data_IF_386691821956
#
_entry.id   IF_386691821956
#
_cell.length_a   1.000
_cell.length_b   1.000
_cell.length_c   1.000
_cell.angle_alpha   90.00
_cell.angle_beta   90.00
_cell.angle_gamma   90.00
#
_symmetry.space_group_name_H-M   'P 1'
#
loop_
_entity.id
_entity.type
_entity.pdbx_description
1 polymer ?
#
# COMPACT_ATOMS: atom_id res chain seq x y z
N UNK A 1 -2.88 -3.17 8.57
CA UNK A 1 -2.76 -1.99 8.67
C UNK A 1 -3.89 -0.61 9.00
N UNK A 2 -4.47 -0.72 8.14
CA UNK A 2 -5.71 0.03 7.95
C UNK A 2 -6.41 0.29 9.51
N UNK A 3 -6.81 -0.75 10.00
CA UNK A 3 -7.83 -0.81 11.31
C UNK A 3 -6.50 -0.18 12.55
N UNK A 4 -5.85 -0.07 12.54
CA UNK A 4 -4.54 0.24 13.84
C UNK A 4 -4.39 1.70 13.15
N UNK A 5 -4.32 2.14 11.83
CA UNK A 5 -4.11 3.99 11.56
C UNK A 5 -5.60 4.86 11.57
N UNK A 6 -6.59 3.77 11.05
CA UNK A 6 -7.92 4.35 11.70
C UNK A 6 -8.15 4.81 13.30
N UNK A 7 -7.45 3.93 13.93
CA UNK A 7 -7.65 4.25 15.47
C UNK A 7 -7.26 5.68 15.99
N UNK A 8 -6.41 5.88 15.58
CA UNK A 8 -5.68 7.40 15.53
C UNK A 8 -6.72 8.56 15.77
N UNK A 9 -6.88 8.52 14.03
CA UNK A 9 -7.35 9.37 12.91
C UNK A 9 -8.19 8.47 11.97
N UNK A 10 -9.52 8.55 11.93
CA UNK A 10 -10.18 7.80 10.61
C UNK A 10 -9.75 8.01 9.00
N UNK A 11 -9.57 9.47 9.13
CA UNK A 11 -9.13 10.21 8.01
C UNK A 11 -7.63 10.28 7.50
N UNK A 12 -7.13 9.42 8.11
CA UNK A 12 -5.14 9.66 8.17
C UNK A 12 -5.03 8.30 7.11
N UNK A 13 -5.24 7.13 6.69
CA UNK A 13 -6.08 6.29 5.98
C UNK A 13 -6.11 6.55 4.71
N UNK A 14 -7.00 7.39 4.39
CA UNK A 14 -7.63 8.27 3.27
C UNK A 14 -6.33 8.89 2.64
N UNK A 15 -5.44 9.80 3.71
CA UNK A 15 -4.51 10.88 3.49
C UNK A 15 -3.11 9.80 3.48
N UNK A 16 -3.14 8.41 3.59
CA UNK A 16 -2.00 7.77 2.84
C UNK A 16 -2.13 7.07 1.69
N UNK A 17 -3.71 6.83 1.99
CA UNK A 17 -4.17 6.26 0.36
C UNK A 17 -3.85 7.02 -1.14
N UNK A 18 -4.37 7.87 -0.93
CA UNK A 18 -5.01 8.69 -1.64
C UNK A 18 -3.93 10.08 -1.93
N UNK A 19 -3.16 10.40 -0.77
CA UNK A 19 -2.17 11.53 0.02
C UNK A 19 -2.36 12.61 -0.91
N UNK A 20 -2.55 13.79 0.23
CA UNK A 20 -1.76 14.67 -0.68
C UNK A 20 -0.41 14.79 -0.61
N UNK A 21 0.02 15.17 -1.98
CA UNK A 21 1.52 15.00 -2.52
C UNK A 21 2.20 15.91 -0.96
N UNK A 22 3.53 16.00 -1.14
CA UNK A 22 4.09 17.17 -0.32
C UNK A 22 3.60 18.39 -0.87
N UNK A 23 3.73 19.52 -0.15
CA UNK A 23 3.58 20.89 -0.97
C UNK A 23 5.22 20.59 -2.34
N UNK A 24 4.02 21.32 -3.24
CA UNK A 24 4.86 21.45 -4.48
C UNK A 24 4.09 23.02 -5.39
N UNK A 25 5.10 23.35 -6.34
CA UNK A 25 4.99 24.09 -7.28
C UNK A 25 5.15 23.72 -8.62
N UNK A 26 4.90 24.19 -9.10
CA UNK A 26 5.20 23.99 -11.11
C UNK A 26 6.15 25.44 -11.32
N UNK A 27 7.02 24.51 -11.89
CA UNK A 27 8.25 25.70 -12.59
C UNK A 27 7.70 26.08 -14.12
N UNK A 28 8.81 27.32 -14.41
CA UNK A 28 8.07 27.88 -15.77
C UNK A 28 8.24 26.93 -16.92
N UNK A 29 8.95 25.09 -16.63
CA UNK A 29 8.97 24.24 -17.60
C UNK A 29 7.41 23.52 -17.33
N UNK A 30 7.16 23.50 -16.44
CA UNK A 30 5.61 22.43 -15.69
C UNK A 30 6.25 21.62 -15.16
N UNK A 31 7.10 21.38 -15.02
CA UNK A 31 7.86 20.56 -13.44
C UNK A 31 7.70 20.70 -12.24
N UNK A 32 7.06 19.42 -11.34
CA UNK A 32 6.99 19.37 -10.04
C UNK A 32 7.84 19.67 -9.17
N UNK A 33 8.21 20.59 -8.68
CA UNK A 33 9.25 20.72 -7.84
C UNK A 33 8.80 20.76 -6.13
N UNK A 34 9.48 20.45 -5.04
CA UNK A 34 9.37 20.36 -3.89
C UNK A 34 9.19 21.95 -3.72
N UNK A 35 8.18 22.27 -2.73
CA UNK A 35 8.09 23.50 -2.59
C UNK A 35 8.96 24.27 -1.11
N UNK A 36 9.77 25.54 -1.34
CA UNK A 36 10.90 25.84 -0.29
C UNK A 36 9.60 25.66 0.94
N UNK A 37 10.76 25.49 2.09
CA UNK A 37 9.85 25.77 3.20
C UNK A 37 9.46 26.92 3.83
N UNK A 38 10.07 27.98 3.50
CA UNK A 38 9.92 29.09 4.05
C UNK A 38 8.62 30.09 3.19
N UNK A 39 8.19 29.10 2.19
CA UNK A 39 7.18 29.73 1.27
C UNK A 39 6.13 29.24 1.75
N UNK A 40 5.63 27.96 2.49
CA UNK A 40 4.87 27.13 3.25
C UNK A 40 3.68 28.36 3.45
N UNK A 41 2.29 28.09 3.09
CA UNK A 41 0.93 28.63 4.02
C UNK A 41 0.24 27.58 4.82
N UNK A 42 -0.54 28.02 6.01
CA UNK A 42 -0.80 27.01 6.61
C UNK A 42 -1.34 25.85 6.47
N UNK A 43 -1.96 25.50 5.07
CA UNK A 43 -2.18 24.45 5.15
C UNK A 43 -1.38 23.73 4.20
N UNK A 44 -0.23 23.57 3.77
CA UNK A 44 1.31 23.19 3.31
C UNK A 44 1.93 22.75 4.66
N UNK A 45 1.61 23.88 5.63
CA UNK A 45 2.19 23.39 7.26
C UNK A 45 1.61 21.80 7.77
N UNK A 46 0.12 22.19 7.66
CA UNK A 46 -0.72 20.99 8.11
C UNK A 46 -0.35 19.79 6.92
N UNK A 47 -0.10 19.58 6.11
CA UNK A 47 0.01 18.53 5.15
C UNK A 47 1.21 17.93 5.52
N UNK A 48 2.22 18.67 5.53
CA UNK A 48 3.83 18.19 6.00
C UNK A 48 3.81 17.77 7.51
N UNK A 49 3.07 18.34 8.49
CA UNK A 49 2.29 17.93 10.00
C UNK A 49 1.36 16.16 9.86
N UNK A 50 0.73 16.11 8.80
CA UNK A 50 0.21 14.91 8.69
C UNK A 50 1.09 13.34 8.13
N UNK A 51 1.63 14.15 7.07
CA UNK A 51 2.59 13.01 6.40
C UNK A 51 3.67 12.52 7.47
N UNK A 52 3.98 13.56 8.14
CA UNK A 52 5.09 13.39 9.39
C UNK A 52 4.86 12.04 10.61
N UNK A 53 3.48 12.52 10.99
CA UNK A 53 2.86 11.71 11.31
C UNK A 53 2.21 10.47 10.81
N UNK A 54 2.07 10.41 9.88
CA UNK A 54 1.97 9.10 9.32
C UNK A 54 2.76 8.24 8.90
N UNK A 55 4.07 8.85 8.59
CA UNK A 55 5.59 8.48 8.44
C UNK A 55 5.98 7.65 9.62
N UNK A 56 5.85 8.19 11.03
CA UNK A 56 5.98 7.69 12.20
C UNK A 56 5.27 6.52 12.35
N UNK A 57 3.88 6.62 12.51
CA UNK A 57 3.16 4.75 11.86
C UNK A 57 3.64 4.17 11.37
N UNK A 58 4.09 4.18 10.14
CA UNK A 58 4.32 3.40 9.43
C UNK A 58 5.93 2.39 10.00
N UNK A 59 6.60 3.55 10.08
CA UNK A 59 8.28 3.03 11.10
C UNK A 59 7.67 2.45 12.28
N UNK A 60 6.76 2.92 13.18
CA UNK A 60 6.63 2.23 14.18
C UNK A 60 5.67 0.61 13.80
N UNK A 61 5.10 0.20 13.25
CA UNK A 61 4.34 -1.09 12.46
C UNK A 61 5.29 -2.07 11.90
N UNK A 62 6.63 -1.54 11.27
CA UNK A 62 6.99 -2.22 10.97
C UNK A 62 8.60 -2.99 10.84
N UNK A 63 8.95 -4.17 10.61
CA UNK A 63 10.46 -4.48 10.99
C UNK A 63 11.97 -3.55 10.80
N UNK A 64 12.89 -4.15 10.84
CA UNK A 64 14.14 -3.60 10.37
C UNK A 64 14.07 -3.73 9.12
N UNK A 65 14.13 -5.08 8.01
CA UNK A 65 13.80 -5.43 7.15
C UNK A 65 13.48 -4.25 6.18
N UNK A 66 12.13 -4.40 6.43
CA UNK A 66 10.85 -3.58 5.86
C UNK A 66 11.48 -2.20 5.55
N UNK A 67 12.11 -1.62 6.84
CA UNK A 67 12.55 -0.37 7.46
C UNK A 67 13.56 -0.20 6.46
N UNK A 68 14.78 -0.47 5.82
CA UNK A 68 15.66 -0.34 5.48
C UNK A 68 14.97 -0.20 3.78
N UNK A 69 14.45 -0.96 3.29
CA UNK A 69 13.24 -0.88 1.90
C UNK A 69 12.42 0.53 2.00
N UNK A 70 11.87 1.68 3.15
CA UNK A 70 11.16 2.53 2.68
C UNK A 70 12.39 3.52 3.34
N UNK A 71 13.17 3.70 3.83
CA UNK A 71 14.23 4.65 4.33
C UNK A 71 14.51 5.61 3.36
N UNK A 72 14.48 5.61 1.98
CA UNK A 72 14.64 6.31 0.90
C UNK A 72 13.44 7.42 0.50
N UNK A 73 12.33 6.63 1.11
CA UNK A 73 11.06 7.48 0.60
C UNK A 73 10.61 8.40 1.47
N UNK A 74 10.25 9.98 -0.10
CA UNK A 74 10.54 11.14 0.45
C UNK A 74 8.75 11.36 1.18
N UNK A 75 7.42 10.74 0.54
CA UNK A 75 6.37 10.81 1.21
C UNK A 75 5.64 9.53 1.95
N UNK A 76 4.86 9.56 2.88
CA UNK A 76 4.09 8.29 3.26
C UNK A 76 3.68 7.76 2.13
N UNK A 77 2.76 8.34 1.24
CA UNK A 77 2.26 7.67 0.49
C UNK A 77 3.81 6.73 -0.60
N UNK A 78 4.39 7.08 -0.77
CA UNK A 78 5.70 6.75 -1.00
C UNK A 78 6.43 5.09 -0.42
N UNK A 79 6.27 5.24 1.00
CA UNK A 79 6.73 4.02 1.64
C UNK A 79 5.14 3.54 1.77
N UNK A 80 4.29 3.75 1.53
CA UNK A 80 2.80 2.56 1.39
C UNK A 80 3.16 1.94 0.18
N UNK A 81 3.24 2.60 -0.89
CA UNK A 81 2.95 1.90 -2.11
C UNK A 81 4.09 0.84 -2.50
N UNK A 82 5.81 1.48 -1.39
CA UNK A 82 6.81 0.89 -1.63
C UNK A 82 6.42 -1.09 -0.76
N UNK A 83 5.71 -0.50 0.25
CA UNK A 83 5.31 -1.56 0.60
C UNK A 83 4.05 -2.59 0.15
N UNK A 84 3.21 -1.73 -0.51
CA UNK A 84 2.62 -2.68 -1.25
C UNK A 84 2.80 -3.28 -2.16
N UNK A 85 3.94 -2.95 -3.03
CA UNK A 85 4.42 -3.54 -3.86
C UNK A 85 5.32 -4.64 -3.64
N UNK A 86 5.79 -4.39 -2.72
CA UNK A 86 6.74 -5.60 -1.98
C UNK A 86 5.85 -6.96 -1.19
N UNK A 87 4.61 -6.95 -0.52
CA UNK A 87 3.85 -7.84 -0.25
C UNK A 87 2.91 -8.65 -1.17
N UNK A 88 2.39 -7.39 -1.65
CA UNK A 88 1.01 -8.00 -2.85
C UNK A 88 1.36 -7.91 -4.22
N UNK A 89 3.08 -7.53 -4.47
CA UNK A 89 3.40 -7.51 -5.52
C UNK A 89 2.97 -6.82 -6.88
N UNK A 90 3.46 -6.45 -7.77
CA UNK A 90 3.14 -5.71 -8.83
C UNK A 90 2.34 -6.25 -9.63
N UNK A 91 0.90 -5.01 -10.60
CA UNK A 91 -0.05 -5.64 -11.29
C UNK A 91 -0.11 -6.99 -11.88
N UNK A 92 1.42 -6.50 -12.58
CA UNK A 92 1.83 -7.68 -13.48
C UNK A 92 1.62 -9.34 -12.51
N UNK A 93 2.13 -9.42 -11.21
CA UNK A 93 1.51 -10.44 -10.67
C UNK A 93 0.78 -10.91 -10.08
N UNK A 94 0.25 -10.10 -9.86
CA UNK A 94 -0.84 -9.66 -9.73
C UNK A 94 -2.34 -10.47 -10.22
N UNK A 95 -2.00 -9.87 -11.46
CA UNK A 95 -2.75 -10.39 -12.95
C UNK A 95 -2.14 -11.64 -12.81
N UNK A 96 -1.10 -12.45 -12.99
CA UNK A 96 -0.26 -13.56 -13.15
C UNK A 96 -1.33 -14.86 -12.23
N UNK A 97 -1.17 -14.18 -10.83
CA UNK A 97 -1.61 -14.77 -9.54
C UNK A 97 -3.52 -14.96 -10.43
N UNK A 98 -4.16 -14.04 -10.82
CA UNK A 98 -5.49 -14.32 -10.70
C UNK A 98 -5.54 -15.30 -12.60
N UNK A 99 -4.90 -15.12 -13.14
CA UNK A 99 -4.85 -16.04 -14.40
C UNK A 99 -4.12 -17.43 -14.35
N UNK A 100 -3.59 -17.55 -13.01
CA UNK A 100 -3.12 -19.38 -12.38
C UNK A 100 -4.64 -20.01 -11.58
N UNK A 101 -5.17 -18.63 -10.81
CA UNK A 101 -6.26 -19.31 -9.88
C UNK A 101 -7.97 -19.59 -10.64
N UNK A 102 -7.70 -18.35 -11.85
CA UNK A 102 -8.63 -19.21 -13.24
C UNK A 102 -8.76 -20.59 -13.07
N UNK A 103 -6.91 -20.70 -14.15
CA UNK A 103 -6.96 -22.10 -14.60
C UNK A 103 -7.20 -23.37 -13.36
N UNK A 104 -6.63 -22.88 -12.10
CA UNK A 104 -6.97 -23.64 -11.58
C UNK A 104 -8.61 -24.06 -10.80
N UNK A 105 -9.51 -23.30 -11.22
CA UNK A 105 -10.51 -23.45 -10.70
C UNK A 105 -11.84 -23.83 -12.15
N UNK A 106 -11.16 -23.54 -12.98
CA UNK A 106 -11.70 -24.41 -14.41
C UNK A 106 -11.29 -25.76 -14.70
N UNK A 107 -9.98 -26.36 -14.13
CA UNK A 107 -9.82 -28.10 -14.06
C UNK A 107 -9.87 -27.99 -12.61
N UNK A 108 -10.84 -27.71 -12.02
CA UNK A 108 -10.99 -28.37 -10.78
C UNK A 108 -11.88 -29.19 -10.47
N UNK A 109 -11.34 -30.14 -10.04
CA UNK A 109 -12.56 -31.81 -9.59
C UNK A 109 -12.10 -32.44 -8.52
N UNK A 110 -12.71 -32.80 -7.77
CA UNK A 110 -12.61 -33.88 -6.38
C UNK A 110 -11.47 -34.97 -7.06
N UNK A 111 -10.67 -35.00 -6.03
CA UNK A 111 -9.99 -36.54 -6.52
C UNK A 111 -10.36 -37.44 -5.99
N UNK A 112 -10.22 -38.46 -7.06
CA UNK A 112 -10.22 -40.03 -6.60
C UNK A 112 -10.47 -40.63 -4.70
N UNK A 113 -9.34 -39.94 -4.34
CA UNK A 113 -8.92 -40.21 -2.56
C UNK A 113 -9.06 -39.56 -1.58
N UNK A 114 -9.95 -37.88 -2.00
CA UNK A 114 -9.92 -36.80 -1.34
C UNK A 114 -11.45 -36.93 -0.64
N UNK A 115 -11.49 -36.36 0.40
CA UNK A 115 -12.81 -36.58 1.39
C UNK A 115 -13.29 -34.89 0.95
N UNK A 116 -14.88 -34.82 0.96
CA UNK A 116 -15.58 -33.62 0.73
C UNK A 116 -15.08 -32.41 1.87
N UNK A 117 -14.44 -32.59 2.60
CA UNK A 117 -14.00 -31.41 3.13
C UNK A 117 -12.90 -30.98 3.22
N UNK A 118 -12.03 -32.28 2.65
CA UNK A 118 -10.59 -31.34 1.52
C UNK A 118 -10.98 -30.84 0.64
N UNK A 119 -11.95 -31.37 -0.24
CA UNK A 119 -12.27 -30.83 -1.40
C UNK A 119 -12.63 -29.51 -1.50
N UNK A 120 -13.60 -29.68 -0.32
CA UNK A 120 -14.56 -28.02 0.04
C UNK A 120 -12.94 -27.00 0.08
N UNK A 121 -11.86 -27.48 0.91
CA UNK A 121 -11.09 -26.75 1.61
C UNK A 121 -10.54 -26.22 0.47
N UNK A 122 -9.60 -26.84 -0.48
CA UNK A 122 -9.40 -26.56 -2.01
C UNK A 122 -10.10 -25.70 -2.18
N UNK A 123 -11.04 -25.97 -2.79
CA UNK A 123 -11.64 -24.86 -3.95
C UNK A 123 -12.14 -23.79 -3.03
N UNK A 124 -12.29 -23.39 -1.54
CA UNK A 124 -12.37 -22.31 -0.72
C UNK A 124 -11.09 -21.22 -1.33
N UNK A 125 -9.70 -22.21 -0.90
CA UNK A 125 -8.65 -21.63 -1.06
C UNK A 125 -8.05 -20.67 -2.83
N UNK A 126 -8.85 -21.57 -3.54
CA UNK A 126 -8.99 -21.07 -4.74
C UNK A 126 -9.48 -19.83 -5.53
N UNK A 127 -11.27 -19.61 -4.73
CA UNK A 127 -12.14 -18.21 -4.62
C UNK A 127 -12.04 -17.04 -4.15
N UNK A 128 -10.86 -17.43 -2.74
CA UNK A 128 -10.69 -16.36 -1.75
C UNK A 128 -8.89 -16.34 -1.92
#
# INVERSE_FOLDING_TARGET
MTIFIQSFDYNLWDLIVDGPNLPTFRDENGDVIPKPMNTYDDNDRRRVQINAKDKHIIVCAINSNDFNRILSCISTKEMWDRLEVTYEGRNQVKEAKISMLVHDYEMFYMNENEDIKSMFSRFTNIIN
#
